data_IF_932471885750
#
_entry.id   IF_932471885750
#
_cell.length_a   1.000
_cell.length_b   1.000
_cell.length_c   1.000
_cell.angle_alpha   90.00
_cell.angle_beta   90.00
_cell.angle_gamma   90.00
#
_symmetry.space_group_name_H-M   'P 1'
#
loop_
_entity.id
_entity.type
_entity.pdbx_description
1 polymer ?
#
# COMPACT_ATOMS: atom_id res chain seq x y z
N UNK A 1 -17.53 -25.13 8.50
CA UNK A 1 -17.44 -25.55 6.91
C UNK A 1 -16.05 -25.58 7.28
N UNK A 2 -15.39 -24.53 6.96
CA UNK A 2 -13.79 -24.79 6.29
C UNK A 2 -12.68 -25.95 7.19
N UNK A 3 -13.11 -25.64 8.64
CA UNK A 3 -12.56 -26.07 10.18
C UNK A 3 -12.81 -27.41 10.39
N UNK A 4 -14.36 -28.01 10.21
CA UNK A 4 -14.99 -29.35 9.89
C UNK A 4 -14.31 -29.97 8.98
N UNK A 5 -13.89 -29.57 7.93
CA UNK A 5 -13.60 -30.16 6.57
C UNK A 5 -12.01 -30.97 6.85
N UNK A 6 -11.26 -30.37 7.89
CA UNK A 6 -9.86 -30.04 7.93
C UNK A 6 -9.91 -31.33 9.47
N UNK A 7 -10.67 -31.12 9.93
CA UNK A 7 -11.09 -32.21 11.06
C UNK A 7 -10.73 -31.58 12.27
N UNK A 8 -11.29 -30.13 12.83
CA UNK A 8 -11.15 -29.65 14.01
C UNK A 8 -12.73 -29.46 14.48
N UNK A 9 -12.87 -29.29 15.68
CA UNK A 9 -14.18 -29.41 16.27
C UNK A 9 -14.19 -27.30 16.19
N UNK A 10 -15.50 -27.45 16.58
CA UNK A 10 -16.35 -25.98 16.93
C UNK A 10 -15.49 -25.06 17.39
N UNK A 11 -14.76 -25.43 18.17
CA UNK A 11 -14.01 -24.56 19.44
C UNK A 11 -12.57 -24.56 19.51
N UNK A 12 -11.66 -25.25 18.60
CA UNK A 12 -10.41 -25.38 18.70
C UNK A 12 -9.55 -24.17 17.72
N UNK A 13 -10.28 -22.82 18.31
CA UNK A 13 -9.71 -22.01 17.97
C UNK A 13 -8.20 -21.65 19.09
N UNK A 14 -7.07 -22.35 18.95
CA UNK A 14 -5.53 -22.34 19.76
C UNK A 14 -5.12 -20.87 18.94
N UNK A 15 -5.22 -19.92 20.43
CA UNK A 15 -4.76 -18.56 20.08
C UNK A 15 -3.03 -18.24 20.92
N UNK A 16 -2.49 -19.60 20.96
CA UNK A 16 -1.52 -19.57 22.34
C UNK A 16 -0.82 -19.03 20.84
N UNK A 17 -0.48 -19.31 20.26
CA UNK A 17 0.54 -19.10 19.10
C UNK A 17 0.52 -17.46 18.81
N UNK A 18 -0.92 -16.70 18.35
CA UNK A 18 -0.80 -15.39 18.32
C UNK A 18 -0.68 -15.01 19.78
N UNK A 19 -0.92 -15.41 20.79
CA UNK A 19 -0.59 -14.91 22.46
C UNK A 19 1.29 -15.13 22.68
N UNK A 20 1.98 -15.78 22.44
CA UNK A 20 3.14 -16.15 21.93
C UNK A 20 3.65 -15.16 21.19
N UNK A 21 3.28 -14.56 19.92
CA UNK A 21 4.10 -13.72 18.91
C UNK A 21 3.74 -12.18 19.56
N UNK A 22 2.26 -11.88 20.25
CA UNK A 22 2.21 -10.75 20.56
C UNK A 22 3.11 -10.21 22.26
N UNK A 23 3.40 -11.21 22.95
CA UNK A 23 4.51 -11.29 23.89
C UNK A 23 5.97 -10.87 23.69
N UNK A 24 6.04 -12.16 22.16
CA UNK A 24 7.59 -11.46 21.57
C UNK A 24 7.72 -10.07 21.38
N UNK A 25 6.50 -9.57 20.63
CA UNK A 25 6.72 -7.87 20.00
C UNK A 25 6.59 -7.43 21.18
N UNK A 26 6.89 -7.41 22.23
CA UNK A 26 6.86 -6.95 23.55
C UNK A 26 5.24 -6.50 24.09
N UNK A 27 4.05 -6.84 23.24
CA UNK A 27 2.70 -6.59 23.80
C UNK A 27 1.87 -6.65 24.73
N UNK A 28 2.58 -5.81 25.54
CA UNK A 28 1.99 -6.17 26.98
C UNK A 28 0.43 -5.94 27.47
N UNK A 29 0.03 -5.37 27.39
CA UNK A 29 -1.61 -5.15 26.90
C UNK A 29 -2.35 -4.72 25.37
N UNK A 30 -3.34 -5.46 25.32
CA UNK A 30 -4.29 -5.40 24.13
C UNK A 30 -5.80 -4.68 24.93
N UNK A 31 -6.02 -3.66 24.26
CA UNK A 31 -7.21 -2.85 24.68
C UNK A 31 -8.36 -3.39 23.50
N UNK A 32 -9.51 -3.71 24.50
CA UNK A 32 -10.79 -3.73 23.89
C UNK A 32 -10.79 -2.83 22.63
N UNK A 33 -12.23 -2.91 22.05
CA UNK A 33 -12.47 -2.31 20.66
C UNK A 33 -13.10 -0.81 21.71
N UNK A 34 -13.81 -0.93 22.65
CA UNK A 34 -14.66 0.04 23.51
C UNK A 34 -13.60 0.96 24.01
N UNK A 35 -12.04 0.70 23.78
CA UNK A 35 -11.28 1.81 24.49
C UNK A 35 -10.31 2.28 23.26
N UNK A 36 -10.80 2.27 22.29
CA UNK A 36 -10.66 3.00 21.28
C UNK A 36 -11.46 3.31 20.09
N UNK A 37 -12.68 4.02 20.18
CA UNK A 37 -13.90 3.93 19.55
C UNK A 37 -13.62 4.69 18.10
N UNK A 38 -12.66 5.49 18.26
CA UNK A 38 -12.01 6.12 16.77
C UNK A 38 -11.49 5.22 15.85
N UNK A 39 -11.11 3.73 16.33
CA UNK A 39 -10.57 2.60 15.15
C UNK A 39 -11.81 2.03 14.80
N UNK A 40 -12.59 2.16 15.69
CA UNK A 40 -14.33 1.12 15.19
C UNK A 40 -15.34 1.61 14.19
N UNK A 41 -15.23 1.37 13.19
CA UNK A 41 -15.99 2.41 12.62
C UNK A 41 -17.50 1.77 12.33
N UNK A 42 -17.89 0.64 12.58
CA UNK A 42 -19.50 -0.33 13.24
C UNK A 42 -18.77 -1.01 13.84
N UNK A 43 -20.14 -1.96 14.86
CA UNK A 43 -20.15 -3.08 15.35
C UNK A 43 -21.72 -3.55 14.88
N UNK A 44 -21.45 -4.86 14.17
CA UNK A 44 -22.42 -5.44 13.68
C UNK A 44 -22.20 -7.54 14.70
N UNK A 45 -23.21 -7.49 14.62
CA UNK A 45 -23.51 -8.78 15.42
C UNK A 45 -24.70 -9.72 15.66
N UNK A 46 -24.01 -11.05 15.23
CA UNK A 46 -25.48 -12.41 15.01
C UNK A 46 -25.64 -12.39 16.83
N UNK A 47 -26.85 -12.63 17.55
CA UNK A 47 -27.29 -12.49 19.03
C UNK A 47 -25.57 -12.69 20.15
N UNK A 48 -25.37 -11.36 19.35
CA UNK A 48 -24.04 -11.21 20.17
C UNK A 48 -24.09 -11.48 22.02
N UNK A 49 -23.12 -12.12 22.64
CA UNK A 49 -23.05 -12.12 24.06
C UNK A 49 -22.45 -10.16 24.40
N UNK A 50 -22.66 -9.83 25.08
CA UNK A 50 -22.58 -8.77 25.46
C UNK A 50 -22.69 -8.13 26.80
N UNK A 51 -23.08 -9.68 27.89
CA UNK A 51 -22.64 -9.36 29.02
C UNK A 51 -22.64 -10.16 30.25
N UNK A 52 -21.46 -10.33 30.43
CA UNK A 52 -20.77 -11.45 31.47
C UNK A 52 -21.49 -11.88 32.48
N UNK A 53 -22.42 -11.14 33.23
CA UNK A 53 -23.24 -11.69 33.89
C UNK A 53 -24.72 -12.59 33.38
N UNK A 54 -24.40 -12.74 31.92
CA UNK A 54 -25.65 -13.64 31.71
C UNK A 54 -25.16 -14.88 30.92
N UNK A 55 -23.96 -14.63 30.18
CA UNK A 55 -23.15 -15.49 29.33
C UNK A 55 -21.91 -14.90 29.12
N UNK A 56 -20.86 -16.23 29.31
CA UNK A 56 -20.80 -17.08 29.74
C UNK A 56 -21.61 -17.76 31.33
N UNK A 57 -21.55 -16.29 31.56
CA UNK A 57 -21.75 -16.24 33.10
C UNK A 57 -20.44 -15.94 34.23
N UNK A 58 -20.67 -15.32 35.57
CA UNK A 58 -19.55 -14.92 36.35
C UNK A 58 -18.23 -15.75 36.12
N UNK A 59 -18.60 -16.64 36.84
CA UNK A 59 -17.73 -18.45 37.07
C UNK A 59 -17.13 -18.34 35.89
N UNK A 60 -17.58 -19.02 35.02
CA UNK A 60 -16.61 -19.08 33.53
C UNK A 60 -16.40 -17.68 32.95
N UNK A 61 -16.88 -16.55 33.43
CA UNK A 61 -15.90 -15.80 32.77
C UNK A 61 -14.44 -15.35 33.27
N UNK A 62 -14.53 -15.31 34.61
CA UNK A 62 -13.79 -14.97 36.06
C UNK A 62 -12.03 -15.21 35.24
N UNK A 63 -11.76 -16.99 34.83
CA UNK A 63 -10.31 -17.36 34.41
C UNK A 63 -9.84 -16.60 33.87
N UNK A 64 -10.85 -15.85 32.84
CA UNK A 64 -10.20 -15.25 31.32
C UNK A 64 -9.56 -13.72 31.76
N UNK A 65 -9.91 -13.21 32.77
CA UNK A 65 -9.45 -12.13 33.62
C UNK A 65 -8.33 -12.15 34.67
N UNK A 66 -8.16 -13.74 35.02
CA UNK A 66 -7.09 -13.67 36.11
C UNK A 66 -7.85 -13.57 37.74
N UNK A 67 -9.26 -13.53 37.50
CA UNK A 67 -9.58 -13.03 38.43
C UNK A 67 -10.87 -14.02 39.14
N UNK A 68 -11.49 -13.94 40.40
CA UNK A 68 -12.42 -14.95 40.88
C UNK A 68 -13.82 -14.06 40.37
N UNK A 69 -14.99 -15.08 40.39
CA UNK A 69 -15.99 -14.68 39.93
C UNK A 69 -16.55 -13.43 41.08
N UNK A 70 -16.39 -13.23 42.09
CA UNK A 70 -16.33 -11.92 42.94
C UNK A 70 -15.87 -11.21 42.62
N UNK A 71 -14.47 -11.13 42.37
CA UNK A 71 -13.44 -9.86 41.75
C UNK A 71 -13.83 -9.54 40.43
N UNK A 72 -14.21 -10.26 39.87
CA UNK A 72 -14.89 -9.86 38.13
C UNK A 72 -16.20 -9.00 38.51
N UNK A 73 -16.84 -9.72 39.39
CA UNK A 73 -18.31 -9.25 39.68
C UNK A 73 -18.31 -7.26 40.29
N UNK A 74 -17.18 -7.58 41.17
CA UNK A 74 -16.70 -6.27 41.86
C UNK A 74 -16.36 -5.34 40.55
N UNK A 75 -15.94 -5.30 39.24
CA UNK A 75 -14.79 -4.49 38.33
C UNK A 75 -16.16 -4.94 37.25
N UNK A 76 -16.83 -4.97 37.02
CA UNK A 76 -17.99 -4.99 35.97
C UNK A 76 -18.08 -3.70 35.46
N UNK A 77 -18.13 -2.76 36.06
CA UNK A 77 -18.26 -0.79 35.64
C UNK A 77 -16.93 -1.49 34.37
N UNK A 78 -15.91 -1.40 34.25
CA UNK A 78 -15.06 -1.46 33.55
C UNK A 78 -14.84 -2.70 32.52
N UNK A 79 -15.09 -3.82 32.69
CA UNK A 79 -14.80 -5.53 32.26
C UNK A 79 -16.04 -5.33 31.06
N UNK A 80 -17.09 -4.89 31.86
CA UNK A 80 -18.29 -5.75 31.32
C UNK A 80 -19.00 -4.69 29.75
N UNK A 81 -18.68 -5.15 28.56
CA UNK A 81 -18.92 -4.48 27.74
C UNK A 81 -20.60 -3.35 27.66
N UNK A 82 -21.59 -4.26 28.07
CA UNK A 82 -23.06 -3.15 28.13
C UNK A 82 -22.42 -1.72 29.11
N UNK A 83 -21.19 -1.89 30.15
CA UNK A 83 -21.27 -0.75 31.16
C UNK A 83 -20.51 0.44 30.23
N UNK A 84 -19.39 -0.03 28.77
CA UNK A 84 -18.61 0.54 27.91
C UNK A 84 -19.16 1.44 26.72
N UNK A 85 -20.54 1.51 27.05
CA UNK A 85 -21.02 1.96 25.90
C UNK A 85 -20.84 3.40 25.49
N UNK A 86 -20.92 4.20 26.81
CA UNK A 86 -20.88 5.49 26.41
C UNK A 86 -19.57 6.51 25.57
N UNK A 87 -18.23 5.57 25.35
CA UNK A 87 -17.57 6.06 24.24
C UNK A 87 -17.88 5.61 23.06
N UNK A 88 -18.42 4.55 22.89
CA UNK A 88 -18.74 4.44 21.28
C UNK A 88 -19.81 5.56 20.86
N UNK A 89 -21.03 5.52 21.59
CA UNK A 89 -21.95 6.52 21.34
C UNK A 89 -21.21 7.80 21.23
N UNK A 90 -20.30 8.39 22.03
CA UNK A 90 -19.89 10.12 21.97
C UNK A 90 -18.88 9.45 20.48
N UNK A 91 -18.04 8.80 19.79
CA UNK A 91 -17.67 8.59 18.75
C UNK A 91 -18.72 7.88 17.63
N UNK A 92 -20.32 8.26 17.76
CA UNK A 92 -20.88 8.21 16.74
C UNK A 92 -20.95 6.76 15.89
N UNK A 93 -20.47 5.51 16.51
CA UNK A 93 -19.80 4.17 16.27
C UNK A 93 -21.51 3.55 16.26
N UNK A 94 -21.86 3.40 14.82
CA UNK A 94 -23.29 2.74 14.70
C UNK A 94 -23.06 1.45 15.39
N UNK A 95 -23.94 0.71 15.50
CA UNK A 95 -24.59 -0.69 15.59
C UNK A 95 -25.50 -1.55 15.11
N UNK A 96 -25.49 -2.82 15.03
CA UNK A 96 -26.77 -3.31 14.31
C UNK A 96 -25.97 -4.81 14.71
N UNK A 97 -27.50 -5.11 15.44
CA UNK A 97 -27.33 -6.91 15.71
C UNK A 97 -29.03 -7.47 15.37
N UNK A 98 -28.72 -8.65 14.64
CA UNK A 98 -30.37 -9.55 14.98
C UNK A 98 -29.76 -10.47 16.33
N UNK A 99 -31.12 -10.91 16.89
CA UNK A 99 -30.96 -11.15 17.71
C UNK A 99 -32.31 -12.09 18.20
N UNK A 100 -32.93 -13.24 18.06
CA UNK A 100 -34.05 -13.55 18.46
C UNK A 100 -34.59 -13.55 19.63
N UNK A 101 -36.04 -13.65 19.59
CA UNK A 101 -37.04 -13.42 21.21
C UNK A 101 -36.93 -14.05 22.01
N UNK A 102 -36.69 -15.46 21.49
CA UNK A 102 -36.88 -16.34 22.44
C UNK A 102 -35.50 -17.10 22.88
N UNK A 103 -34.34 -16.93 22.65
CA UNK A 103 -32.89 -16.98 22.75
C UNK A 103 -33.07 -17.90 24.65
N UNK A 104 -32.43 -18.26 24.64
CA UNK A 104 -32.49 -18.99 26.44
C UNK A 104 -30.68 -19.18 27.10
N UNK A 105 -29.75 -19.21 25.89
CA UNK A 105 -28.43 -19.57 26.13
C UNK A 105 -28.39 -17.58 26.17
N UNK A 106 -28.13 -17.15 25.23
CA UNK A 106 -27.48 -15.41 24.90
C UNK A 106 -28.56 -14.91 24.95
N UNK A 107 -29.90 -14.37 26.34
CA UNK A 107 -30.96 -13.75 26.27
C UNK A 107 -30.97 -12.65 25.97
N UNK A 108 -31.60 -11.93 25.05
CA UNK A 108 -32.02 -10.81 24.86
C UNK A 108 -31.93 -9.79 25.09
N UNK A 109 -32.90 -9.86 26.44
CA UNK A 109 -33.25 -8.77 27.21
C UNK A 109 -31.97 -8.13 27.74
N UNK A 110 -31.12 -9.45 28.14
CA UNK A 110 -29.73 -9.44 29.15
C UNK A 110 -28.68 -9.22 27.99
N UNK A 111 -28.60 -9.16 26.41
CA UNK A 111 -27.33 -8.57 25.63
C UNK A 111 -27.82 -7.41 24.83
N UNK A 112 -28.24 -7.59 23.51
CA UNK A 112 -28.54 -6.78 22.50
C UNK A 112 -29.75 -5.85 23.00
N UNK A 113 -30.80 -6.55 23.82
CA UNK A 113 -31.88 -5.45 24.22
C UNK A 113 -31.16 -4.39 25.24
N UNK A 114 -30.66 -4.60 26.37
CA UNK A 114 -29.75 -4.16 27.48
C UNK A 114 -29.19 -2.90 26.74
N UNK A 115 -28.17 -3.60 25.51
CA UNK A 115 -27.34 -2.76 25.01
C UNK A 115 -28.24 -1.52 23.98
N UNK A 116 -29.57 -1.87 22.92
CA UNK A 116 -30.45 -1.35 22.45
C UNK A 116 -30.55 0.46 23.57
N UNK A 117 -31.17 -0.45 24.59
CA UNK A 117 -32.14 0.78 25.66
C UNK A 117 -31.02 1.96 26.21
N UNK A 118 -29.33 1.35 26.43
CA UNK A 118 -28.45 2.06 27.32
C UNK A 118 -27.74 3.39 25.84
N UNK A 119 -27.60 1.85 24.53
CA UNK A 119 -26.72 2.95 23.52
C UNK A 119 -27.64 4.25 22.99
N UNK A 120 -29.02 3.74 23.03
CA UNK A 120 -29.93 5.37 22.22
C UNK A 120 -29.98 6.11 23.77
N UNK A 121 -29.96 5.96 24.99
CA UNK A 121 -29.81 7.10 26.04
C UNK A 121 -28.29 7.79 25.99
N UNK A 122 -27.36 7.52 25.49
CA UNK A 122 -26.12 7.76 25.19
C UNK A 122 -26.23 8.54 24.08
N UNK A 123 -27.17 8.45 22.98
CA UNK A 123 -27.44 9.68 22.07
C UNK A 123 -26.66 8.52 20.91
N UNK A 124 -26.03 7.11 20.83
CA UNK A 124 -25.86 6.46 20.23
C UNK A 124 -26.83 5.55 18.95
N UNK A 125 -26.38 5.46 17.67
CA UNK A 125 -27.12 5.29 16.83
C UNK A 125 -27.31 3.34 16.79
N UNK A 126 -28.42 2.68 17.04
CA UNK A 126 -28.43 1.05 17.03
C UNK A 126 -29.37 0.55 16.44
N UNK A 127 -29.36 -0.41 14.97
CA UNK A 127 -30.69 -1.37 14.77
C UNK A 127 -30.29 -2.63 15.60
N UNK A 128 -31.92 -2.99 15.60
CA UNK A 128 -31.61 -4.17 16.49
C UNK A 128 -32.94 -5.15 15.74
N UNK A 129 -33.05 -5.73 14.61
CA UNK A 129 -33.48 -6.72 14.31
C UNK A 129 -33.94 -8.29 15.15
N UNK A 130 -34.87 -8.50 15.70
CA UNK A 130 -35.85 -9.52 16.30
C UNK A 130 -36.61 -10.37 15.83
N UNK A 131 -36.15 -11.45 15.29
CA UNK A 131 -36.97 -12.52 14.37
C UNK A 131 -37.65 -13.24 16.07
N UNK A 132 -39.05 -12.96 14.92
CA UNK A 132 -39.76 -14.57 16.03
C UNK A 132 -40.10 -15.86 16.46
N UNK A 133 -39.48 -16.28 17.60
CA UNK A 133 -39.99 -17.26 17.93
C UNK A 133 -38.22 -18.14 17.34
N UNK A 134 -37.36 -17.64 17.56
CA UNK A 134 -36.13 -17.94 17.00
C UNK A 134 -34.84 -17.33 18.04
N UNK A 135 -34.48 -18.65 18.77
CA UNK A 135 -33.46 -18.50 19.79
C UNK A 135 -32.20 -19.00 19.54
N UNK A 136 -31.43 -19.42 20.15
CA UNK A 136 -29.97 -19.68 19.82
C UNK A 136 -29.83 -21.03 18.95
N UNK A 137 -29.98 -20.84 17.73
CA UNK A 137 -29.89 -21.65 16.98
C UNK A 137 -29.32 -21.40 15.44
N UNK A 138 -28.73 -22.46 14.58
CA UNK A 138 -28.19 -21.82 13.11
C UNK A 138 -29.91 -21.56 12.11
N UNK A 139 -30.66 -20.90 12.30
CA UNK A 139 -31.69 -20.61 11.15
C UNK A 139 -31.05 -19.96 10.42
N UNK A 140 -31.54 -20.26 9.39
CA UNK A 140 -31.04 -19.82 7.90
C UNK A 140 -30.62 -18.23 7.92
N UNK A 141 -32.10 -16.99 8.29
CA UNK A 141 -32.17 -16.12 8.46
C UNK A 141 -31.20 -15.28 9.35
N UNK A 142 -30.15 -15.51 10.14
CA UNK A 142 -29.39 -15.20 11.40
C UNK A 142 -28.37 -14.86 10.18
N UNK A 143 -27.59 -15.62 9.05
CA UNK A 143 -26.64 -15.56 8.29
C UNK A 143 -26.97 -15.01 7.30
N UNK A 144 -28.26 -14.55 6.80
CA UNK A 144 -29.08 -14.19 5.09
C UNK A 144 -29.65 -13.07 5.33
N UNK A 145 -29.55 -11.91 6.76
CA UNK A 145 -29.81 -10.93 6.84
C UNK A 145 -29.09 -9.73 5.94
N UNK A 146 -29.52 -9.74 5.22
CA UNK A 146 -29.56 -8.49 3.98
C UNK A 146 -29.21 -7.40 4.69
N UNK A 147 -29.83 -6.99 5.78
CA UNK A 147 -29.76 -5.42 6.35
C UNK A 147 -28.67 -5.11 7.36
N UNK A 148 -28.12 -6.34 7.87
CA UNK A 148 -26.41 -6.54 8.19
C UNK A 148 -25.67 -6.38 7.30
N UNK A 149 -25.79 -7.30 6.56
CA UNK A 149 -24.75 -7.24 5.11
C UNK A 149 -24.61 -5.55 4.91
N UNK A 150 -26.04 -5.11 4.64
CA UNK A 150 -25.64 -4.05 4.08
C UNK A 150 -25.53 -2.84 5.04
N UNK A 151 -25.67 -3.06 5.94
CA UNK A 151 -25.33 -2.09 7.33
C UNK A 151 -23.91 -2.01 6.96
N UNK A 152 -23.18 -3.10 7.23
CA UNK A 152 -21.54 -3.38 7.21
C UNK A 152 -21.01 -2.89 6.24
N UNK A 153 -21.18 -2.77 4.63
CA UNK A 153 -21.05 -2.39 3.50
C UNK A 153 -21.08 -1.11 3.75
N UNK A 154 -22.16 -0.39 4.48
CA UNK A 154 -22.24 1.33 4.20
C UNK A 154 -21.33 2.09 5.32
N UNK A 155 -21.39 1.19 6.31
CA UNK A 155 -20.44 1.54 7.00
C UNK A 155 -18.70 1.63 7.00
N UNK A 156 -18.43 0.57 5.70
CA UNK A 156 -17.19 0.10 4.83
C UNK A 156 -17.01 1.43 4.16
N UNK A 157 -18.30 1.50 3.04
CA UNK A 157 -18.20 2.51 2.05
C UNK A 157 -18.07 4.45 2.47
N UNK A 158 -18.30 4.73 3.62
CA UNK A 158 -18.85 5.49 4.06
C UNK A 158 -17.18 6.45 3.96
N UNK A 159 -16.20 6.84 3.51
CA UNK A 159 -14.73 6.63 3.67
C UNK A 159 -14.82 7.96 3.61
N UNK A 160 -15.27 8.74 4.29
CA UNK A 160 -14.41 10.76 4.48
C UNK A 160 -12.84 10.15 5.19
N UNK A 161 -12.22 9.24 4.89
CA UNK A 161 -11.10 9.31 5.54
C UNK A 161 -10.04 10.40 4.20
N UNK A 162 -10.29 11.61 5.08
CA UNK A 162 -9.75 12.42 3.82
C UNK A 162 -8.20 11.97 3.15
N UNK A 163 -8.26 11.72 2.08
CA UNK A 163 -6.54 11.58 1.55
C UNK A 163 -5.40 12.13 2.55
N UNK A 164 -4.88 11.17 2.58
CA UNK A 164 -3.44 11.65 2.92
C UNK A 164 -3.14 13.09 2.04
N UNK A 165 -2.92 14.26 3.23
CA UNK A 165 -1.81 15.31 2.44
C UNK A 165 -0.72 15.10 2.01
N UNK A 166 -0.51 15.60 1.17
CA UNK A 166 0.89 15.72 0.53
C UNK A 166 1.35 17.24 1.20
N UNK A 167 2.93 16.85 2.07
CA UNK A 167 3.75 17.20 2.61
C UNK A 167 4.87 17.82 1.59
N UNK A 168 5.27 19.04 1.32
CA UNK A 168 5.67 19.68 0.42
C UNK A 168 7.61 19.61 1.10
N UNK A 169 7.96 19.16 0.76
CA UNK A 169 9.57 18.41 1.30
C UNK A 169 10.45 19.76 0.77
N UNK A 170 10.49 19.91 -0.52
CA UNK A 170 11.50 20.79 -1.83
C UNK A 170 10.91 20.76 -2.73
N UNK A 171 11.01 22.12 -3.48
CA UNK A 171 11.01 22.50 -4.72
C UNK A 171 11.96 23.21 -4.96
N UNK A 172 12.20 22.94 -7.01
CA UNK A 172 12.58 23.98 -7.59
C UNK A 172 13.59 23.06 -8.73
N UNK A 173 12.77 22.00 -9.05
CA UNK A 173 13.91 20.70 -9.97
C UNK A 173 13.06 21.54 -11.51
N UNK A 174 13.78 21.07 -12.24
CA UNK A 174 13.38 20.61 -13.82
C UNK A 174 12.68 19.40 -14.10
N UNK A 175 12.90 18.55 -13.96
CA UNK A 175 11.79 17.62 -14.12
C UNK A 175 12.29 16.34 -12.86
N UNK A 176 11.81 16.04 -11.65
CA UNK A 176 12.31 15.56 -10.70
C UNK A 176 11.74 13.76 -11.05
N UNK A 177 13.04 12.93 -10.67
CA UNK A 177 12.28 11.38 -10.92
C UNK A 177 12.79 10.19 -9.70
N UNK A 178 12.28 9.18 -10.07
CA UNK A 178 13.07 8.00 -9.64
C UNK A 178 13.63 8.58 -8.14
N UNK A 179 12.91 8.47 -7.01
CA UNK A 179 13.01 8.39 -5.46
C UNK A 179 13.51 7.41 -5.26
N UNK A 180 14.20 7.09 -4.26
CA UNK A 180 14.79 5.74 -3.61
C UNK A 180 15.41 6.06 -2.18
N UNK A 181 15.03 5.00 -1.40
CA UNK A 181 15.88 5.34 -0.02
C UNK A 181 16.78 4.77 0.45
N UNK A 182 18.07 4.95 0.96
CA UNK A 182 19.10 4.37 1.28
C UNK A 182 18.97 4.24 2.93
N UNK A 183 19.60 2.91 3.14
CA UNK A 183 19.26 2.46 4.77
C UNK A 183 19.38 3.63 5.68
N UNK A 184 19.92 4.58 5.56
CA UNK A 184 20.22 5.23 6.57
C UNK A 184 18.83 6.32 6.92
N UNK A 185 17.84 6.13 6.03
CA UNK A 185 16.32 6.86 5.18
C UNK A 185 16.82 7.75 5.21
N UNK A 186 17.71 8.24 4.18
CA UNK A 186 17.82 9.26 3.24
C UNK A 186 16.72 9.02 2.21
N UNK A 187 16.37 10.19 1.69
CA UNK A 187 15.68 10.22 0.32
C UNK A 187 16.44 10.69 -0.80
N UNK A 188 17.15 10.51 -1.70
CA UNK A 188 17.65 10.41 -3.22
C UNK A 188 16.51 10.33 -3.78
N UNK A 189 16.36 11.37 -4.79
CA UNK A 189 15.90 11.47 -6.12
C UNK A 189 16.50 11.63 -7.53
N UNK A 190 16.26 11.73 -8.22
CA UNK A 190 16.82 12.62 -9.81
C UNK A 190 15.98 13.58 -10.07
N UNK A 191 16.73 14.55 -10.71
CA UNK A 191 16.42 15.46 -11.84
C UNK A 191 16.75 15.78 -13.04
N UNK A 192 16.23 14.92 -14.06
CA UNK A 192 16.79 14.07 -15.45
C UNK A 192 16.89 15.50 -15.95
N UNK A 193 16.11 16.68 -15.69
CA UNK A 193 16.08 17.65 -16.99
C UNK A 193 17.26 19.08 -16.02
N UNK A 194 17.74 18.48 -14.99
CA UNK A 194 18.56 19.26 -14.58
C UNK A 194 19.88 18.94 -14.76
N UNK A 195 20.06 17.06 -15.01
CA UNK A 195 20.89 16.29 -14.97
C UNK A 195 21.72 16.24 -13.45
N UNK A 196 20.94 16.00 -12.38
CA UNK A 196 21.58 16.48 -11.06
C UNK A 196 21.00 15.34 -10.48
N UNK A 197 21.61 14.45 -9.42
CA UNK A 197 20.74 13.71 -8.12
C UNK A 197 21.01 14.33 -7.51
N UNK A 198 20.03 14.70 -6.10
CA UNK A 198 19.27 15.12 -4.78
C UNK A 198 19.55 14.12 -3.73
N UNK A 199 19.90 14.41 -2.62
CA UNK A 199 19.28 13.73 -1.21
C UNK A 199 19.14 14.63 -0.27
N UNK A 200 17.90 14.14 -0.15
CA UNK A 200 17.04 14.39 1.48
C UNK A 200 17.12 14.27 2.37
N UNK A 201 17.58 14.66 3.55
CA UNK A 201 17.86 13.92 4.58
C UNK A 201 16.67 14.15 5.24
N UNK A 202 15.89 13.55 6.10
CA UNK A 202 14.28 13.67 7.00
C UNK A 202 15.03 14.26 8.15
N UNK A 203 15.89 13.64 8.83
CA UNK A 203 16.51 14.35 10.28
C UNK A 203 16.73 15.98 10.31
N UNK A 204 17.33 16.38 8.92
CA UNK A 204 17.83 17.98 9.07
C UNK A 204 16.95 18.78 8.11
N UNK A 205 16.09 17.90 7.40
CA UNK A 205 15.16 18.38 6.35
C UNK A 205 15.96 18.89 5.08
N UNK A 206 17.19 19.06 5.47
CA UNK A 206 17.97 19.47 4.09
C UNK A 206 17.55 18.44 2.69
N UNK A 207 17.74 18.92 1.66
CA UNK A 207 18.27 18.74 -0.03
C UNK A 207 19.37 19.66 -0.11
N UNK A 208 20.28 18.61 -0.83
CA UNK A 208 21.46 18.40 -1.23
C UNK A 208 21.29 17.98 -2.40
N UNK A 209 22.46 18.82 -3.61
CA UNK A 209 22.50 17.68 -4.75
C UNK A 209 24.46 17.53 -4.58
N UNK A 210 24.19 16.02 -4.61
CA UNK A 210 25.15 14.56 -4.16
C UNK A 210 25.71 14.26 -5.55
N UNK A 211 25.19 14.53 -6.64
CA UNK A 211 26.01 14.04 -7.92
C UNK A 211 25.48 15.15 -8.85
N UNK A 212 26.44 16.32 -9.41
CA UNK A 212 26.37 16.90 -10.17
C UNK A 212 26.82 16.16 -11.50
N UNK A 213 26.05 16.54 -13.04
CA UNK A 213 26.53 15.72 -14.14
C UNK A 213 26.04 14.25 -13.88
N UNK A 214 24.88 14.19 -13.45
CA UNK A 214 24.38 12.72 -13.19
C UNK A 214 24.23 11.89 -14.52
N UNK A 215 24.42 12.15 -15.68
CA UNK A 215 24.08 11.58 -16.79
C UNK A 215 23.06 11.52 -17.47
N UNK A 216 22.13 12.35 -17.07
CA UNK A 216 20.48 12.54 -17.22
C UNK A 216 19.94 11.34 -16.21
N UNK A 217 20.60 11.55 -15.41
CA UNK A 217 19.79 9.80 -14.17
C UNK A 217 18.46 10.32 -14.02
N UNK A 218 17.68 9.43 -14.10
CA UNK A 218 16.24 8.97 -14.44
C UNK A 218 15.75 8.28 -13.11
N UNK A 219 15.29 7.14 -13.58
CA UNK A 219 14.91 6.04 -12.35
C UNK A 219 16.43 5.67 -11.56
N UNK A 220 16.90 5.73 -9.85
CA UNK A 220 17.86 4.95 -9.59
C UNK A 220 17.33 4.62 -8.50
N UNK A 221 17.64 3.22 -7.65
CA UNK A 221 17.43 2.57 -6.93
C UNK A 221 18.75 2.16 -5.74
N UNK A 222 18.42 2.17 -4.83
CA UNK A 222 19.82 1.66 -3.73
C UNK A 222 19.53 -0.20 -3.73
N UNK A 223 20.62 -0.63 -3.97
CA UNK A 223 21.19 -2.19 -3.56
C UNK A 223 21.11 -2.76 -2.20
N UNK A 224 21.60 -3.46 -1.96
CA UNK A 224 21.70 -4.66 -0.26
C UNK A 224 23.11 -3.78 -0.02
N UNK A 225 24.04 -3.57 -0.97
CA UNK A 225 25.26 -3.04 -0.14
C UNK A 225 25.37 -1.17 -0.24
N UNK A 226 24.18 -0.62 -0.04
CA UNK A 226 23.80 0.78 0.17
C UNK A 226 24.75 1.42 -1.86
N UNK A 227 24.68 0.50 -2.51
CA UNK A 227 25.47 1.19 -4.24
C UNK A 227 24.00 1.90 -4.43
N UNK A 228 23.87 2.70 -5.18
CA UNK A 228 23.13 3.78 -6.20
C UNK A 228 23.08 3.56 -7.08
N UNK A 229 22.14 2.54 -8.14
CA UNK A 229 21.69 2.23 -8.99
C UNK A 229 21.63 3.12 -9.75
N UNK A 230 21.46 3.82 -10.80
CA UNK A 230 21.28 4.79 -11.68
C UNK A 230 20.82 4.11 -13.35
N UNK A 231 19.20 4.50 -13.77
CA UNK A 231 19.04 4.44 -15.13
C UNK A 231 20.14 5.59 -15.72
N UNK A 232 21.33 6.05 -16.85
CA UNK A 232 21.14 7.09 -17.12
C UNK A 232 20.54 7.25 -18.68
N UNK A 233 19.69 8.18 -18.87
CA UNK A 233 19.12 8.19 -20.51
C UNK A 233 19.75 9.22 -21.37
N UNK A 234 19.18 9.34 -22.02
CA UNK A 234 19.56 9.95 -23.48
C UNK A 234 19.48 11.71 -23.08
N UNK A 235 18.30 12.24 -23.29
CA UNK A 235 17.57 13.71 -22.84
C UNK A 235 18.31 14.62 -23.15
N UNK A 236 19.10 14.61 -24.31
CA UNK A 236 20.22 15.31 -24.62
C UNK A 236 21.38 15.62 -23.88
N UNK A 237 22.85 15.11 -24.69
CA UNK A 237 23.59 14.88 -23.92
C UNK A 237 23.56 13.83 -22.78
N UNK A 238 22.90 13.08 -22.61
CA UNK A 238 22.74 11.75 -21.21
C UNK A 238 23.78 10.34 -21.57
N UNK A 239 24.28 9.90 -20.97
CA UNK A 239 24.84 9.08 -21.04
C UNK A 239 24.21 7.19 -21.65
N UNK A 240 23.17 7.47 -21.66
CA UNK A 240 22.91 6.27 -22.16
C UNK A 240 23.39 4.71 -21.58
N UNK A 241 23.43 4.40 -20.21
CA UNK A 241 23.81 3.39 -19.26
C UNK A 241 23.34 3.14 -17.95
N UNK A 242 23.50 2.10 -17.88
CA UNK A 242 23.20 1.43 -16.26
C UNK A 242 24.71 2.10 -15.42
N UNK A 243 24.71 2.34 -14.47
CA UNK A 243 25.70 2.93 -13.44
C UNK A 243 25.48 2.46 -12.30
N UNK A 244 26.68 2.21 -11.35
CA UNK A 244 26.58 2.24 -10.07
C UNK A 244 27.82 2.90 -9.56
N UNK A 245 27.22 4.03 -8.61
CA UNK A 245 27.79 5.04 -7.51
C UNK A 245 28.12 4.03 -6.58
N UNK A 246 29.01 3.75 -6.34
CA UNK A 246 29.64 3.20 -4.85
C UNK A 246 29.52 3.88 -3.51
N UNK A 247 29.86 3.32 -2.60
CA UNK A 247 29.70 4.05 -0.97
C UNK A 247 31.15 5.67 -0.96
N UNK A 248 32.34 4.74 -1.26
CA UNK A 248 32.77 6.04 -1.67
C UNK A 248 33.04 7.49 -2.95
N UNK A 249 31.37 7.08 -4.03
CA UNK A 249 31.40 8.27 -4.27
C UNK A 249 31.99 7.60 -5.60
N UNK A 250 32.69 6.72 -5.87
CA UNK A 250 32.82 6.05 -7.38
C UNK A 250 32.17 6.06 -8.37
N UNK A 251 32.15 5.78 -9.50
CA UNK A 251 31.20 5.52 -10.55
C UNK A 251 31.39 4.52 -11.37
N UNK A 252 30.97 3.65 -11.99
CA UNK A 252 31.12 2.79 -12.81
C UNK A 252 30.06 2.45 -13.55
N UNK A 253 30.52 2.40 -14.81
CA UNK A 253 29.48 1.33 -16.20
C UNK A 253 29.23 0.42 -15.32
N UNK A 254 28.15 -0.21 -15.25
CA UNK A 254 27.88 -1.79 -15.37
C UNK A 254 27.47 -2.12 -17.12
N UNK A 255 26.50 -1.38 -17.64
CA UNK A 255 26.49 -1.72 -19.17
C UNK A 255 25.95 -0.53 -19.72
N UNK A 256 26.29 0.14 -21.01
CA UNK A 256 25.71 0.78 -21.86
C UNK A 256 25.54 0.45 -23.24
N UNK A 257 25.18 -0.73 -23.19
CA UNK A 257 24.77 -1.54 -24.93
C UNK A 257 24.69 -2.74 -24.47
N UNK A 258 23.93 -3.35 -26.08
CA UNK A 258 23.80 -4.72 -26.07
C UNK A 258 23.87 -5.03 -27.08
N UNK A 259 24.54 -6.51 -27.17
CA UNK A 259 24.71 -6.91 -28.75
C UNK A 259 25.63 -5.63 -29.36
N UNK A 260 26.70 -4.99 -29.17
CA UNK A 260 27.56 -3.92 -29.92
C UNK A 260 27.04 -2.64 -29.77
N UNK A 261 24.88 -2.61 -29.80
CA UNK A 261 24.60 -1.26 -30.01
C UNK A 261 24.00 -0.60 -28.68
N UNK A 262 24.23 0.48 -29.13
CA UNK A 262 23.46 1.76 -27.39
C UNK A 262 22.34 1.51 -27.54
N UNK A 263 21.95 1.32 -26.13
CA UNK A 263 21.16 1.18 -25.53
C UNK A 263 19.90 2.73 -25.84
N UNK A 264 18.56 2.89 -26.06
CA UNK A 264 17.79 3.97 -25.89
C UNK A 264 18.24 5.01 -25.38
N UNK A 265 17.13 4.66 -23.85
CA UNK A 265 17.49 5.69 -23.12
C UNK A 265 17.25 4.89 -21.81
N UNK A 266 17.97 4.11 -20.70
CA UNK A 266 17.33 3.78 -19.79
C UNK A 266 16.53 4.63 -19.14
N UNK A 267 15.53 4.32 -18.61
CA UNK A 267 14.48 5.01 -17.49
C UNK A 267 14.09 4.77 -16.43
N UNK A 268 13.59 3.61 -16.36
CA UNK A 268 13.32 3.16 -14.79
C UNK A 268 13.91 1.80 -14.38
N UNK A 269 14.07 1.21 -13.57
CA UNK A 269 14.45 -0.23 -12.83
C UNK A 269 14.20 -0.78 -11.42
N UNK A 270 14.29 -1.92 -11.31
CA UNK A 270 13.99 -2.56 -10.53
C UNK A 270 14.97 -4.19 -10.28
N UNK A 271 15.25 -3.90 -9.00
CA UNK A 271 15.87 -5.25 -8.72
C UNK A 271 15.39 -6.47 -8.36
N UNK A 272 15.71 -7.58 -8.95
CA UNK A 272 14.94 -8.78 -8.65
C UNK A 272 16.32 -9.14 -7.54
N UNK A 273 15.08 -9.43 -5.82
CA UNK A 273 15.92 -10.21 -5.00
C UNK A 273 16.15 -11.64 -5.23
N UNK A 274 15.33 -12.04 -6.47
CA UNK A 274 15.71 -13.96 -6.25
C UNK A 274 16.43 -14.19 -6.92
N UNK A 275 17.01 -13.85 -8.40
CA UNK A 275 17.98 -14.03 -9.22
C UNK A 275 19.05 -12.91 -9.44
N UNK A 276 18.76 -12.28 -9.04
CA UNK A 276 19.69 -11.23 -8.52
C UNK A 276 20.34 -10.64 -9.77
N UNK A 277 19.42 -10.18 -10.84
CA UNK A 277 19.36 -9.34 -12.09
C UNK A 277 18.44 -8.08 -11.63
N UNK A 278 19.13 -7.52 -12.67
CA UNK A 278 18.36 -5.81 -12.44
C UNK A 278 17.51 -5.83 -14.11
N UNK A 279 16.53 -5.16 -13.93
CA UNK A 279 15.69 -5.32 -14.95
C UNK A 279 15.72 -3.80 -15.03
N UNK A 280 15.51 -3.24 -16.26
CA UNK A 280 15.19 -1.84 -16.90
C UNK A 280 14.82 -2.01 -18.26
N UNK A 281 14.00 -0.75 -18.03
CA UNK A 281 13.43 0.00 -19.64
C UNK A 281 14.32 1.01 -20.10
N UNK A 282 13.83 0.58 -21.43
CA UNK A 282 14.95 1.00 -22.37
C UNK A 282 13.63 1.96 -23.63
N UNK A 283 13.09 2.84 -23.25
CA UNK A 283 12.57 3.54 -23.87
C UNK A 283 13.43 4.95 -24.78
N UNK A 284 12.52 5.71 -25.20
CA UNK A 284 12.94 6.93 -26.16
C UNK A 284 11.73 7.97 -25.81
N UNK A 285 11.61 8.86 -25.02
CA UNK A 285 11.05 9.91 -25.12
C UNK A 285 11.36 11.07 -25.39
N UNK A 286 12.41 11.33 -25.22
CA UNK A 286 13.31 12.61 -25.76
C UNK A 286 14.69 12.50 -25.98
N UNK A 287 14.97 13.77 -26.57
CA UNK A 287 16.56 13.56 -26.98
C UNK A 287 16.87 12.97 -28.36
N UNK A 288 18.17 13.66 -28.61
CA UNK A 288 18.35 13.46 -30.49
C UNK A 288 19.35 13.10 -30.72
N UNK A 289 19.72 12.28 -29.82
CA UNK A 289 21.01 11.12 -30.16
C UNK A 289 20.42 10.03 -31.20
N UNK A 290 21.28 9.37 -31.87
CA UNK A 290 20.47 8.36 -32.95
C UNK A 290 20.62 6.92 -32.01
N UNK A 291 19.30 6.82 -32.42
CA UNK A 291 19.27 5.27 -31.87
C UNK A 291 19.60 4.20 -32.66
N UNK A 292 20.37 3.38 -31.98
CA UNK A 292 20.78 2.00 -32.76
C UNK A 292 19.98 0.60 -32.48
N UNK A 293 19.33 1.11 -31.59
CA UNK A 293 18.36 0.18 -31.28
C UNK A 293 16.83 0.60 -32.02
N UNK A 294 16.08 -0.37 -33.19
CA UNK A 294 14.95 -0.04 -33.97
C UNK A 294 13.53 -0.49 -32.82
N UNK A 295 13.89 -0.82 -31.46
CA UNK A 295 12.58 -1.29 -30.72
C UNK A 295 12.74 -0.91 -29.20
N UNK A 296 12.09 -0.56 -28.12
CA UNK A 296 11.85 -0.15 -26.91
C UNK A 296 11.40 -1.29 -26.46
N UNK A 297 12.40 -1.43 -25.22
CA UNK A 297 11.86 -3.07 -24.51
C UNK A 297 12.50 -2.96 -22.84
N UNK A 298 12.42 -4.25 -22.66
CA UNK A 298 12.82 -4.12 -21.13
C UNK A 298 13.94 -5.05 -21.46
N UNK A 299 14.87 -4.61 -20.70
CA UNK A 299 16.68 -5.19 -20.44
C UNK A 299 16.42 -5.81 -19.54
N UNK A 300 17.85 -6.77 -18.90
CA UNK A 300 18.15 -7.27 -18.12
C UNK A 300 19.69 -7.09 -17.70
N UNK A 301 20.37 -7.02 -16.75
CA UNK A 301 22.13 -7.10 -16.09
C UNK A 301 22.30 -7.48 -14.98
N UNK A 302 23.00 -8.13 -15.03
CA UNK A 302 23.74 -8.93 -13.64
C UNK A 302 24.79 -8.05 -13.58
N UNK A 303 25.13 -8.18 -12.39
CA UNK A 303 26.47 -7.48 -11.44
C UNK A 303 28.13 -7.52 -12.28
N UNK A 304 28.08 -8.63 -13.38
CA UNK A 304 29.39 -8.23 -14.08
C UNK A 304 29.06 -7.75 -15.82
N UNK A 305 28.14 -7.05 -15.66
CA UNK A 305 27.29 -6.13 -16.50
C UNK A 305 26.80 -7.22 -18.09
N UNK A 306 26.91 -8.35 -17.93
CA UNK A 306 26.29 -9.09 -18.91
C UNK A 306 25.04 -8.81 -19.26
N UNK A 307 24.51 -7.90 -20.16
CA UNK A 307 23.07 -7.58 -20.85
C UNK A 307 22.43 -8.42 -21.34
N UNK A 308 20.95 -8.58 -21.37
CA UNK A 308 20.06 -9.44 -22.06
C UNK A 308 18.80 -9.04 -22.36
N UNK A 309 18.29 -9.33 -23.39
CA UNK A 309 16.71 -8.81 -23.15
C UNK A 309 16.17 -9.59 -22.66
N UNK A 310 15.24 -8.72 -21.73
CA UNK A 310 13.98 -9.31 -20.65
C UNK A 310 12.64 -9.93 -21.78
N UNK A 311 12.26 -8.84 -22.72
CA UNK A 311 11.42 -8.96 -23.52
C UNK A 311 10.96 -7.09 -23.99
N UNK A 312 10.54 -7.87 -26.16
CA UNK A 312 9.61 -6.38 -26.41
C UNK A 312 8.60 -6.47 -26.38
N UNK A 313 8.10 -7.34 -25.96
CA UNK A 313 6.11 -7.43 -26.28
C UNK A 313 5.89 -6.25 -25.44
N UNK A 314 6.13 -4.44 -25.24
CA UNK A 314 5.53 -3.69 -24.63
C UNK A 314 5.70 -2.40 -25.78
N UNK A 315 5.31 -1.64 -26.15
CA UNK A 315 5.21 -0.26 -26.61
C UNK A 315 6.06 0.79 -26.31
N UNK A 316 6.08 1.20 -24.67
CA UNK A 316 6.49 2.52 -24.60
C UNK A 316 6.95 1.77 -23.20
N UNK A 317 7.91 1.39 -22.55
CA UNK A 317 7.94 0.56 -21.13
C UNK A 317 8.70 2.47 -20.25
N UNK A 318 7.86 2.30 -19.23
CA UNK A 318 8.21 3.03 -18.34
C UNK A 318 8.49 2.41 -16.34
N UNK A 319 8.07 2.85 -15.87
CA UNK A 319 8.13 2.40 -14.28
C UNK A 319 7.66 0.99 -14.61
N UNK A 320 8.79 0.24 -13.63
CA UNK A 320 8.76 -1.25 -13.37
C UNK A 320 8.97 -1.87 -11.78
N UNK A 321 8.47 -3.13 -11.58
CA UNK A 321 8.34 -3.49 -10.29
C UNK A 321 8.77 -4.85 -10.75
N UNK A 322 9.17 -5.48 -9.38
CA UNK A 322 9.38 -6.68 -8.92
C UNK A 322 8.34 -7.41 -7.96
N UNK A 323 7.76 -8.33 -8.14
CA UNK A 323 6.94 -9.13 -6.93
C UNK A 323 7.82 -9.20 -5.68
N UNK A 324 7.69 -9.06 -4.21
CA UNK A 324 8.54 -10.08 -3.32
C UNK A 324 9.07 -11.15 -3.48
N UNK A 325 7.85 -12.00 -4.18
CA UNK A 325 8.29 -13.17 -4.16
C UNK A 325 9.26 -13.35 -5.85
N UNK A 326 9.83 -12.81 -6.07
CA UNK A 326 10.56 -12.46 -7.36
C UNK A 326 10.32 -13.29 -8.51
N UNK A 327 8.87 -13.53 -8.44
CA UNK A 327 8.42 -14.19 -9.56
C UNK A 327 7.66 -13.24 -10.95
N UNK A 328 7.18 -11.91 -10.67
CA UNK A 328 6.41 -11.47 -11.19
C UNK A 328 6.88 -10.34 -11.64
N UNK A 329 6.92 -9.35 -12.55
CA UNK A 329 7.08 -8.00 -13.03
C UNK A 329 5.93 -7.45 -13.15
N UNK A 330 5.96 -6.43 -13.19
CA UNK A 330 5.05 -4.97 -13.03
C UNK A 330 5.44 -4.27 -13.66
N UNK A 331 5.03 -3.36 -15.09
CA UNK A 331 5.36 -2.34 -16.06
C UNK A 331 4.78 -1.81 -16.40
N UNK A 332 4.78 -0.26 -16.34
CA UNK A 332 3.65 0.91 -17.10
C UNK A 332 4.32 0.59 -18.50
N UNK A 333 3.20 0.56 -19.28
CA UNK A 333 2.91 0.92 -20.86
C UNK A 333 3.00 2.36 -20.90
N UNK A 334 3.67 3.03 -21.23
CA UNK A 334 3.26 4.87 -20.83
C UNK A 334 3.35 5.22 -22.71
N UNK A 335 2.78 5.19 -23.86
CA UNK A 335 2.78 5.56 -25.22
C UNK A 335 1.97 6.79 -25.36
N UNK A 336 2.68 7.99 -24.94
CA UNK A 336 1.96 9.74 -24.94
C UNK A 336 1.54 10.04 -26.61
N UNK A 337 1.04 9.31 -27.08
CA UNK A 337 0.27 9.40 -28.81
C UNK A 337 -1.13 9.23 -28.53
N UNK A 338 -2.00 10.05 -29.62
CA UNK A 338 -3.39 9.22 -29.73
C UNK A 338 -3.82 7.60 -29.90
N UNK A 339 -4.58 7.22 -28.79
CA UNK A 339 -4.49 5.80 -28.78
C UNK A 339 -3.34 4.84 -28.52
N UNK A 340 -2.41 5.28 -28.07
CA UNK A 340 -1.19 5.01 -27.62
C UNK A 340 -1.54 4.11 -26.38
N UNK A 341 -0.71 2.91 -26.23
CA UNK A 341 -0.82 2.21 -24.81
C UNK A 341 -0.41 2.94 -23.62
N UNK A 342 -1.61 3.22 -22.42
CA UNK A 342 -1.63 3.37 -21.49
C UNK A 342 -1.97 2.53 -19.94
N UNK A 343 -1.34 1.46 -20.24
CA UNK A 343 -1.24 0.10 -19.36
C UNK A 343 -0.49 -0.10 -18.33
N UNK A 344 -1.21 -0.83 -16.71
CA UNK A 344 -0.63 -1.14 -16.13
C UNK A 344 -0.58 -2.80 -17.02
N UNK A 345 0.73 -3.41 -16.86
CA UNK A 345 0.94 -5.05 -17.21
C UNK A 345 1.52 -5.57 -16.41
N UNK A 346 1.37 -6.83 -16.67
CA UNK A 346 1.93 -7.57 -15.91
C UNK A 346 2.91 -8.98 -16.48
N UNK A 347 3.90 -9.44 -16.39
CA UNK A 347 4.80 -10.78 -16.88
C UNK A 347 5.09 -11.63 -15.64
N UNK A 348 5.03 -12.69 -15.96
CA UNK A 348 5.81 -13.85 -15.63
C UNK A 348 7.50 -14.23 -15.72
N UNK A 349 8.59 -14.30 -15.04
CA UNK A 349 9.09 -13.84 -14.69
C UNK A 349 10.46 -15.61 -14.95
N UNK A 350 10.78 -15.75 -16.36
CA UNK A 350 11.26 -17.33 -16.28
C UNK A 350 12.83 -17.62 -15.84
N UNK A 351 13.02 -18.83 -15.33
CA UNK A 351 14.20 -19.23 -15.04
C UNK A 351 15.10 -18.78 -15.57
N UNK A 352 14.91 -18.46 -16.99
CA UNK A 352 16.47 -17.68 -17.00
C UNK A 352 16.68 -16.12 -17.63
N UNK A 353 14.96 -15.83 -16.78
CA UNK A 353 15.17 -14.61 -16.53
C UNK A 353 14.47 -13.58 -17.89
N UNK A 354 13.96 -14.48 -18.79
CA UNK A 354 12.98 -13.39 -19.52
C UNK A 354 11.53 -13.30 -19.39
N UNK A 355 11.00 -12.53 -19.59
CA UNK A 355 9.60 -11.97 -19.60
C UNK A 355 8.40 -13.06 -20.41
N UNK A 356 7.68 -13.66 -19.74
CA UNK A 356 5.81 -14.40 -20.44
C UNK A 356 4.93 -13.98 -20.04
N UNK A 357 4.06 -14.61 -20.66
CA UNK A 357 2.43 -14.51 -19.82
C UNK A 357 2.15 -12.90 -19.81
N UNK A 358 2.42 -12.29 -20.66
CA UNK A 358 1.93 -10.97 -20.31
C UNK A 358 0.46 -10.95 -20.20
N UNK A 359 -0.17 -9.98 -18.98
CA UNK A 359 -1.42 -9.74 -18.58
C UNK A 359 -1.12 -8.24 -18.55
N UNK A 360 -2.81 -7.72 -19.14
CA UNK A 360 -3.07 -6.15 -18.83
C UNK A 360 -3.97 -6.31 -17.55
N UNK A 361 -3.38 -5.41 -16.81
CA UNK A 361 -4.10 -5.39 -15.52
C UNK A 361 -4.87 -4.07 -15.07
N UNK A 362 -4.28 -2.95 -15.81
CA UNK A 362 -5.38 -1.94 -15.86
C UNK A 362 -5.05 -1.20 -17.20
N UNK A 363 -5.88 -0.64 -17.74
CA UNK A 363 -6.04 0.30 -18.85
C UNK A 363 -6.43 1.57 -18.31
N UNK A 364 -5.73 2.65 -18.85
CA UNK A 364 -6.35 3.82 -18.44
C UNK A 364 -7.02 4.73 -19.39
N UNK A 365 -7.48 4.09 -20.76
CA UNK A 365 -7.63 4.66 -21.72
C UNK A 365 -7.30 5.95 -22.62
N UNK A 366 -8.18 7.19 -22.07
CA UNK A 366 -7.99 7.96 -22.66
C UNK A 366 -6.85 8.90 -21.31
N UNK A 367 -6.93 8.85 -20.46
CA UNK A 367 -6.18 9.01 -19.21
C UNK A 367 -4.43 9.33 -19.39
N UNK A 368 -3.60 9.94 -18.11
CA UNK A 368 -2.65 9.61 -18.56
C UNK A 368 -2.29 8.34 -17.53
N UNK A 369 -1.44 7.33 -18.38
CA UNK A 369 -1.40 5.99 -17.85
C UNK A 369 -0.14 6.30 -16.37
N UNK A 370 0.71 5.22 -16.59
CA UNK A 370 1.39 5.24 -15.09
C UNK A 370 2.91 5.88 -15.72
N UNK A 371 3.37 6.52 -14.80
CA UNK A 371 4.46 6.87 -15.29
C UNK A 371 5.83 5.96 -14.55
N UNK A 372 5.99 6.45 -12.86
CA UNK A 372 6.89 5.67 -11.75
C UNK A 372 6.15 4.89 -10.76
N UNK A 373 6.48 3.82 -10.39
CA UNK A 373 5.49 3.31 -8.91
C UNK A 373 6.21 2.43 -8.24
N UNK A 374 5.83 2.02 -6.98
CA UNK A 374 6.47 1.58 -5.79
C UNK A 374 5.76 0.30 -5.26
N UNK A 375 5.78 -0.65 -4.74
CA UNK A 375 5.34 -1.72 -4.17
C UNK A 375 5.14 -1.38 -2.60
N UNK A 376 3.89 -1.53 -1.70
CA UNK A 376 3.95 -1.14 0.05
C UNK A 376 4.18 -2.11 0.40
N UNK A 377 4.58 -2.23 1.34
CA UNK A 377 4.72 -2.98 2.46
C UNK A 377 3.73 -4.83 2.29
N UNK A 378 2.92 -4.30 1.93
CA UNK A 378 1.69 -5.23 1.99
C UNK A 378 1.48 -6.21 -0.18
N UNK A 379 2.64 -5.42 -0.77
CA UNK A 379 2.60 -6.04 -2.12
C UNK A 379 1.35 -4.93 -2.63
N UNK A 380 0.66 -4.40 -2.31
CA UNK A 380 0.25 -3.32 -3.48
C UNK A 380 0.72 -2.39 -4.15
N UNK A 381 0.41 -1.99 -5.22
CA UNK A 381 1.12 -1.51 -6.27
C UNK A 381 0.49 0.24 -6.16
N UNK A 382 1.44 0.74 -6.08
CA UNK A 382 1.32 2.13 -5.28
C UNK A 382 2.13 3.03 -7.04
N UNK A 383 0.83 3.35 -8.20
CA UNK A 383 1.52 4.24 -9.40
C UNK A 383 1.17 5.53 -9.43
N UNK A 384 1.62 6.63 -9.91
CA UNK A 384 1.82 7.60 -10.32
C UNK A 384 1.35 7.94 -11.70
N UNK A 385 0.27 8.44 -11.90
CA UNK A 385 -0.63 8.59 -13.04
C UNK A 385 -1.33 10.04 -13.05
N UNK A 386 -2.34 9.60 -13.95
CA UNK A 386 -3.49 11.14 -14.27
C UNK A 386 -2.43 12.18 -14.19
N UNK A 387 -3.40 13.67 -14.71
CA UNK A 387 -3.48 14.82 -14.36
C UNK A 387 -4.41 15.84 -14.44
N UNK A 388 -3.81 16.92 -13.69
CA UNK A 388 -4.77 18.14 -13.62
C UNK A 388 -5.91 17.29 -12.32
N UNK A 389 -7.18 17.54 -12.32
CA UNK A 389 -7.61 17.03 -11.07
C UNK A 389 -7.56 15.63 -10.58
N UNK A 390 -7.36 15.09 -12.03
CA UNK A 390 -7.24 13.06 -11.81
C UNK A 390 -5.66 12.73 -11.53
N UNK A 391 -4.81 14.10 -11.17
CA UNK A 391 -3.13 13.85 -11.08
C UNK A 391 -3.03 13.39 -9.55
N UNK A 392 -2.69 12.19 -9.16
CA UNK A 392 -2.32 11.22 -7.95
C UNK A 392 -1.47 10.17 -8.22
N UNK A 393 -2.07 9.36 -6.84
CA UNK A 393 -1.30 7.75 -6.50
C UNK A 393 -2.66 7.01 -6.63
N UNK A 394 -2.53 6.13 -7.66
CA UNK A 394 -3.42 5.18 -8.40
C UNK A 394 -3.22 3.92 -7.21
N UNK A 395 -3.89 3.05 -6.25
CA UNK A 395 -3.39 2.16 -5.64
C UNK A 395 -4.36 0.69 -5.97
N UNK A 396 -3.35 0.05 -6.60
CA UNK A 396 -4.01 -1.11 -7.06
C UNK A 396 -3.69 -2.70 -6.32
N UNK A 397 -4.37 -3.36 -6.32
CA UNK A 397 -3.99 -4.73 -5.79
C UNK A 397 -3.01 -5.47 -6.65
N UNK A 398 -2.54 -7.06 -6.26
CA UNK A 398 -1.61 -7.42 -7.17
C UNK A 398 -1.86 -7.61 -8.26
N UNK A 399 -3.37 -7.99 -8.16
CA UNK A 399 -4.51 -8.59 -9.57
C UNK A 399 -5.00 -7.52 -10.73
N UNK A 400 -4.24 -6.37 -10.03
CA UNK A 400 -5.19 -4.77 -10.60
C UNK A 400 -6.08 -3.99 -10.82
N UNK A 401 -6.69 -4.99 -9.51
CA UNK A 401 -7.87 -3.77 -8.97
C UNK A 401 -7.77 -2.66 -8.64
N UNK A 402 -8.47 -1.85 -8.65
CA UNK A 402 -7.76 0.02 -8.26
C UNK A 402 -8.61 -0.45 -7.17
N UNK A 403 -7.66 0.04 -6.12
CA UNK A 403 -8.17 0.21 -4.65
C UNK A 403 -8.64 1.56 -4.00
N UNK A 404 -7.64 2.53 -4.67
CA UNK A 404 -7.82 3.59 -4.02
C UNK A 404 -7.31 4.68 -5.01
N UNK A 405 -7.60 5.91 -4.95
CA UNK A 405 -7.09 7.05 -5.72
C UNK A 405 -6.37 7.94 -4.82
N UNK A 406 -5.35 8.48 -4.38
CA UNK A 406 -4.26 9.74 -3.47
C UNK A 406 -4.51 10.95 -4.57
N UNK A 407 -5.35 11.71 -4.22
CA UNK A 407 -4.77 13.45 -4.91
C UNK A 407 -3.33 13.39 -4.53
N UNK A 408 -2.43 14.45 -5.99
CA UNK A 408 -1.78 15.28 -5.64
C UNK A 408 -1.34 16.50 -5.92
N UNK A 409 -0.33 17.16 -5.41
CA UNK A 409 -0.58 19.06 -5.59
C UNK A 409 -0.24 19.30 -7.23
N UNK A 410 0.04 18.66 -7.88
CA UNK A 410 0.11 18.27 -9.36
C UNK A 410 0.92 16.77 -9.88
N UNK A 411 0.79 16.87 -11.44
CA UNK A 411 0.87 15.70 -11.81
C UNK A 411 2.51 14.85 -11.49
N UNK A 412 2.22 13.96 -11.12
CA UNK A 412 3.38 12.60 -10.13
C UNK A 412 3.95 12.31 -11.25
N UNK A 413 5.24 11.71 -10.98
CA UNK A 413 6.24 11.47 -11.92
C UNK A 413 6.63 10.43 -11.09
N UNK A 414 7.13 10.03 -10.13
CA UNK A 414 7.94 8.59 -9.34
C UNK A 414 7.33 8.67 -7.79
N UNK A 415 7.78 7.82 -7.38
CA UNK A 415 7.27 7.32 -5.94
C UNK A 415 8.41 6.42 -5.40
N UNK A 416 8.13 6.27 -4.06
CA UNK A 416 8.96 4.96 -3.19
C UNK A 416 8.65 5.39 -1.91
N UNK A 417 8.46 3.88 -0.86
CA UNK A 417 8.14 3.48 0.18
C UNK A 417 9.49 4.31 1.13
N UNK A 418 9.41 4.83 2.32
CA UNK A 418 10.19 5.07 3.50
C UNK A 418 10.87 3.56 4.17
N UNK A 419 11.65 3.58 4.97
CA UNK A 419 12.10 2.14 5.33
C UNK A 419 12.05 2.30 6.87
N UNK A 420 12.35 0.97 7.41
CA UNK A 420 11.34 0.45 8.94
C UNK A 420 10.92 1.48 9.46
N UNK A 421 10.32 2.14 10.36
CA UNK A 421 9.80 3.08 11.17
C UNK A 421 8.71 4.12 10.22
N UNK A 422 9.28 4.69 9.21
CA UNK A 422 8.57 5.45 7.79
C UNK A 422 8.17 4.32 6.77
N UNK A 423 8.17 3.05 6.63
CA UNK A 423 7.85 1.81 6.06
C UNK A 423 6.62 2.62 5.49
N UNK A 424 5.92 3.11 5.64
CA UNK A 424 3.87 3.57 5.15
C UNK A 424 4.31 5.16 5.14
N UNK A 425 5.23 5.70 4.85
CA UNK A 425 5.47 6.82 4.36
C UNK A 425 6.07 6.89 2.79
N UNK A 426 5.21 7.69 2.30
CA UNK A 426 5.34 7.42 0.56
C UNK A 426 5.95 8.71 0.31
N UNK A 427 7.38 8.81 -0.47
CA UNK A 427 7.69 9.91 -0.83
C UNK A 427 7.51 9.74 -2.34
N UNK A 428 7.25 10.85 -2.96
CA UNK A 428 6.64 11.36 -4.41
C UNK A 428 7.38 12.29 -4.65
N UNK A 429 8.07 11.84 -6.11
CA UNK A 429 8.41 13.54 -7.08
C UNK A 429 7.07 13.49 -8.11
N UNK A 430 6.77 14.89 -7.85
CA UNK A 430 5.60 15.82 -8.79
C UNK A 430 6.07 16.84 -8.96
N UNK A 431 4.92 18.03 -10.17
CA UNK A 431 5.06 18.73 -10.50
C UNK A 431 4.75 19.85 -8.62
N UNK A 432 5.39 21.15 -8.76
CA UNK A 432 5.04 21.79 -7.75
C UNK A 432 3.63 22.18 -8.55
N UNK A 433 2.81 22.70 -7.18
CA UNK A 433 1.54 23.64 -7.62
C UNK A 433 1.36 24.42 -8.63
N UNK A 434 0.22 24.41 -9.39
CA UNK A 434 0.82 25.22 -10.15
C UNK A 434 0.36 26.65 -10.57
N UNK A 435 0.60 27.84 -9.53
CA UNK A 435 0.41 28.80 -9.14
C UNK A 435 1.69 29.53 -9.13
N UNK A 436 2.59 28.76 -10.31
CA UNK A 436 3.87 29.91 -10.65
C UNK A 436 3.92 29.95 -12.52
N UNK A 437 4.00 30.70 -12.87
CA UNK A 437 4.70 31.37 -14.26
C UNK A 437 5.34 30.06 -14.81
N UNK A 438 6.71 29.47 -14.08
CA UNK A 438 7.03 28.03 -14.55
C UNK A 438 7.21 26.66 -14.03
N UNK A 439 6.64 25.90 -14.76
CA UNK A 439 6.33 24.74 -14.73
C UNK A 439 7.84 23.97 -13.98
N UNK A 440 7.56 24.31 -12.15
CA UNK A 440 8.82 23.54 -11.13
C UNK A 440 8.35 21.98 -10.93
N UNK A 441 9.18 20.94 -10.43
CA UNK A 441 9.01 20.22 -9.99
C UNK A 441 9.56 19.67 -8.70
N UNK A 442 9.13 18.96 -7.82
CA UNK A 442 9.26 18.75 -6.17
C UNK A 442 9.28 17.66 -5.72
N UNK A 443 9.86 17.16 -4.44
CA UNK A 443 9.62 16.15 -4.06
C UNK A 443 8.62 16.27 -2.54
N UNK A 444 7.55 15.70 -2.34
CA UNK A 444 7.04 15.09 -1.25
C UNK A 444 6.80 14.36 -0.53
N UNK A 445 6.05 14.65 0.70
CA UNK A 445 6.05 12.65 1.72
C UNK A 445 3.80 13.21 1.80
N UNK A 446 4.14 11.91 1.78
CA UNK A 446 2.53 11.43 2.15
C UNK A 446 2.61 9.91 3.14
N UNK A 447 1.69 10.68 4.39
CA UNK A 447 2.34 9.81 5.66
C UNK A 447 0.68 8.85 5.25
N UNK A 448 0.67 7.90 5.22
CA UNK A 448 -0.38 6.64 4.80
C UNK A 448 -0.98 6.42 6.06
N UNK A 449 -0.38 6.90 7.25
CA UNK A 449 -1.40 5.99 8.40
C UNK A 449 -2.05 7.34 9.18
N UNK A 450 -1.94 8.44 8.84
CA UNK A 450 -3.00 9.34 9.44
C UNK A 450 -4.60 8.96 8.52
#
# INVERSE_FOLDING_TARGET
>A
DANHRLGFEDDERDLEIAAKILKSLGVSHIKLMTNNPKKVKCIAGIYPVCNLRSYPGLERAAPAYKMSASELANSLSENNPINRLQNLAKADVPIFHIHGNVDTVVPLKSNSGIIAKRYQRFGGNMQLVVPKGQGHNMWEGFFKCDELVNFIINCAKENKVKPPKAKLLWKGGKFTEGPSVSSDGSVYFSDVGANLIYKYNPKTTKVTNIRPSSGRANGIIFDHMDRLIACEGANTEGRRRISITKKDGSIITLTDNWKGKRLNSPNDLAINKRNKLIYFTDPRYVGNEERELDFEGIFMVDLNGNTSLATKDIKKPNGILVSEDGKTIFVADHEIIPNGSRKLLSFSIEPNGELSNKKVLHDFEEERGIDGMALSPNGDIYATAGSGKHAGIYVFSHEGDLLRFIPTPGDPTNCTFGLGKNQWTLYVTAQAPRDEKTRTYALYELDLIE
#
